data_IF_478380245078
#
_entry.id   IF_478380245078
#
_cell.length_a   1.000
_cell.length_b   1.000
_cell.length_c   1.000
_cell.angle_alpha   90.00
_cell.angle_beta   90.00
_cell.angle_gamma   90.00
#
_symmetry.space_group_name_H-M   'P 1'
#
loop_
_entity.id
_entity.type
_entity.pdbx_description
1 polymer ?
#
# COMPACT_ATOMS: atom_id res chain seq x y z
N UNK A 1 25.30 22.29 -25.52
CA UNK A 1 24.19 22.86 -24.87
C UNK A 1 24.60 23.09 -23.64
N UNK A 2 23.39 23.56 -22.71
CA UNK A 2 23.76 24.17 -21.71
C UNK A 2 23.23 23.36 -20.36
N UNK A 3 23.48 23.35 -19.45
CA UNK A 3 22.45 22.39 -18.44
C UNK A 3 21.53 23.40 -17.97
N UNK A 4 21.05 24.62 -18.26
CA UNK A 4 20.14 24.89 -18.22
C UNK A 4 18.83 24.51 -19.05
N UNK A 5 19.48 24.05 -20.65
CA UNK A 5 18.60 23.76 -21.40
C UNK A 5 17.96 22.68 -21.56
N UNK A 6 18.93 21.54 -20.52
CA UNK A 6 18.92 19.96 -20.21
C UNK A 6 17.80 20.04 -19.37
N UNK A 7 17.57 20.80 -18.27
CA UNK A 7 16.90 21.25 -17.10
C UNK A 7 15.42 21.64 -17.64
N UNK A 8 15.44 22.11 -18.70
CA UNK A 8 13.76 22.24 -18.91
C UNK A 8 13.34 21.55 -19.74
N UNK A 9 14.25 20.23 -20.55
CA UNK A 9 13.64 19.28 -21.42
C UNK A 9 13.40 18.47 -20.23
N UNK A 10 13.78 17.87 -19.13
CA UNK A 10 13.64 16.89 -17.37
C UNK A 10 11.71 17.40 -17.32
N UNK A 11 11.86 18.33 -17.05
CA UNK A 11 10.17 19.17 -16.39
C UNK A 11 9.07 18.86 -17.66
N UNK A 12 9.38 18.93 -19.19
CA UNK A 12 8.35 18.76 -19.81
C UNK A 12 8.24 16.72 -19.95
N UNK A 13 9.21 16.56 -20.10
CA UNK A 13 9.55 14.54 -19.31
C UNK A 13 8.45 14.61 -18.45
N UNK A 14 8.31 15.09 -17.05
CA UNK A 14 8.42 14.90 -16.23
C UNK A 14 6.40 14.84 -16.58
N UNK A 15 6.00 15.88 -17.42
CA UNK A 15 4.73 16.47 -17.53
C UNK A 15 4.17 15.69 -18.58
N UNK A 16 4.88 14.81 -19.23
CA UNK A 16 4.38 13.62 -20.27
C UNK A 16 4.21 12.69 -19.83
N UNK A 17 5.08 12.15 -19.01
CA UNK A 17 5.07 11.10 -18.47
C UNK A 17 4.18 10.47 -17.28
N UNK A 18 4.07 11.70 -16.59
CA UNK A 18 2.94 11.84 -15.65
C UNK A 18 1.05 11.65 -15.88
N UNK A 19 0.99 12.27 -16.94
CA UNK A 19 -0.13 12.67 -17.86
C UNK A 19 -0.50 11.31 -18.33
N UNK A 20 0.92 10.13 -18.83
CA UNK A 20 0.73 9.08 -19.65
C UNK A 20 0.37 7.71 -18.41
N UNK A 21 0.64 7.91 -17.54
CA UNK A 21 0.64 7.40 -16.41
C UNK A 21 -0.85 7.27 -15.50
N UNK A 22 -1.59 8.91 -15.44
CA UNK A 22 -2.66 9.14 -15.18
C UNK A 22 -4.12 8.76 -16.48
N UNK A 23 -3.38 8.23 -17.25
CA UNK A 23 -3.95 7.86 -18.46
C UNK A 23 -4.05 6.42 -18.38
N UNK A 24 -3.02 5.79 -18.49
CA UNK A 24 -2.82 4.27 -18.23
C UNK A 24 -3.69 3.68 -16.96
N UNK A 25 -3.15 4.14 -16.14
CA UNK A 25 -4.73 4.24 -14.42
C UNK A 25 -5.61 4.29 -14.69
N UNK A 26 -6.36 5.09 -15.22
CA UNK A 26 -7.56 5.33 -15.87
C UNK A 26 -8.26 4.14 -16.47
N UNK A 27 -7.45 3.62 -17.77
CA UNK A 27 -8.20 2.57 -18.56
C UNK A 27 -8.48 1.39 -17.37
N UNK A 28 -8.01 1.17 -16.61
CA UNK A 28 -8.56 0.19 -15.02
C UNK A 28 -10.08 0.95 -14.86
N UNK A 29 -10.88 1.43 -14.63
CA UNK A 29 -11.61 2.06 -13.93
C UNK A 29 -11.21 2.76 -12.54
N UNK A 30 -10.26 2.81 -12.05
CA UNK A 30 -9.90 3.36 -11.30
C UNK A 30 -10.80 4.96 -10.62
N UNK A 31 -10.78 5.34 -11.54
CA UNK A 31 -11.25 6.94 -11.44
C UNK A 31 -12.92 7.17 -11.00
N UNK A 32 -13.72 5.86 -11.59
CA UNK A 32 -14.50 5.76 -11.30
C UNK A 32 -15.56 6.01 -10.35
N UNK A 33 -15.10 5.51 -9.46
CA UNK A 33 -15.84 5.95 -7.56
C UNK A 33 -15.58 7.51 -6.96
N UNK A 34 -14.50 7.78 -7.40
CA UNK A 34 -14.13 9.16 -7.46
C UNK A 34 -12.96 10.21 -8.07
N UNK A 35 -13.64 10.36 -9.48
CA UNK A 35 -13.05 11.07 -10.26
C UNK A 35 -12.04 12.08 -9.64
N UNK A 36 -11.33 13.07 -8.71
CA UNK A 36 -10.88 13.85 -8.12
C UNK A 36 -9.80 13.18 -7.36
N UNK A 37 -9.59 11.95 -7.83
CA UNK A 37 -7.98 11.66 -7.59
C UNK A 37 -7.47 11.47 -8.79
N UNK A 38 -7.94 11.51 -9.98
CA UNK A 38 -7.23 11.98 -11.58
C UNK A 38 -6.78 12.87 -11.32
N UNK A 39 -7.32 14.24 -10.59
CA UNK A 39 -6.48 15.58 -10.53
C UNK A 39 -5.69 15.72 -9.86
N UNK A 40 -5.62 15.05 -8.41
CA UNK A 40 -4.35 14.52 -7.54
C UNK A 40 -3.45 13.75 -8.33
N UNK A 41 -3.53 13.13 -8.79
CA UNK A 41 -2.14 12.51 -9.23
C UNK A 41 -1.58 12.88 -10.80
N UNK A 42 -2.53 13.54 -10.78
CA UNK A 42 -1.85 14.70 -12.18
C UNK A 42 -1.39 15.77 -11.72
N UNK A 43 -1.09 16.12 -10.30
CA UNK A 43 -0.46 17.56 -9.84
C UNK A 43 0.65 17.13 -9.18
N UNK A 44 0.14 15.61 -7.98
CA UNK A 44 1.52 15.72 -7.12
C UNK A 44 2.70 14.87 -7.93
N UNK A 45 4.10 15.25 -7.84
CA UNK A 45 5.09 14.94 -8.62
C UNK A 45 5.52 13.60 -8.13
N UNK A 46 5.23 12.40 -8.72
CA UNK A 46 5.89 11.28 -7.91
C UNK A 46 7.72 11.23 -7.88
N UNK A 47 8.33 11.87 -9.00
CA UNK A 47 9.80 11.54 -9.40
C UNK A 47 10.48 12.70 -7.82
N UNK A 48 9.50 13.69 -7.38
CA UNK A 48 10.31 13.97 -6.11
C UNK A 48 10.32 12.86 -4.40
N UNK A 49 9.43 11.67 -4.83
CA UNK A 49 9.53 11.31 -3.58
C UNK A 49 10.22 10.03 -4.37
N UNK A 50 11.20 9.84 -5.47
CA UNK A 50 11.75 9.07 -6.04
C UNK A 50 13.12 9.22 -6.38
N UNK A 51 14.21 9.64 -5.64
CA UNK A 51 14.92 10.35 -6.32
C UNK A 51 15.78 9.30 -6.67
N UNK A 52 16.01 7.65 -6.72
CA UNK A 52 16.80 6.98 -7.01
C UNK A 52 15.78 5.64 -6.99
N UNK A 53 15.97 4.53 -8.22
CA UNK A 53 15.16 3.02 -7.70
C UNK A 53 15.91 2.21 -8.09
N UNK A 54 16.07 0.89 -7.71
CA UNK A 54 17.32 -0.46 -8.62
C UNK A 54 16.55 -1.06 -9.48
N UNK A 55 17.19 -0.88 -10.57
CA UNK A 55 16.89 -2.26 -11.72
C UNK A 55 17.72 -3.27 -11.93
N UNK A 56 17.08 -4.54 -12.49
CA UNK A 56 18.05 -5.74 -12.86
C UNK A 56 19.02 -5.33 -13.85
N UNK A 57 20.28 -5.53 -13.23
CA UNK A 57 21.52 -5.30 -14.35
C UNK A 57 21.75 -6.18 -15.14
N UNK A 58 21.79 -5.19 -16.75
CA UNK A 58 22.00 -5.69 -17.98
C UNK A 58 22.57 -6.42 -18.48
N UNK A 59 23.76 -7.67 -17.19
CA UNK A 59 24.21 -8.21 -17.65
C UNK A 59 23.69 -9.72 -16.51
N UNK A 60 23.05 -9.39 -16.11
CA UNK A 60 21.90 -10.22 -15.13
C UNK A 60 22.19 -10.59 -13.96
N UNK A 61 23.90 -9.73 -13.48
CA UNK A 61 24.63 -9.85 -12.27
C UNK A 61 24.39 -8.49 -11.06
N UNK A 62 23.13 -8.81 -10.52
CA UNK A 62 23.10 -7.69 -9.48
C UNK A 62 21.89 -6.89 -10.39
N UNK A 63 21.85 -5.58 -9.59
CA UNK A 63 21.01 -4.61 -9.49
C UNK A 63 21.81 -3.03 -9.86
N UNK A 64 21.38 -2.67 -11.17
CA UNK A 64 21.99 -0.65 -11.31
C UNK A 64 20.46 -0.04 -10.79
N UNK A 65 21.57 1.05 -10.04
CA UNK A 65 20.65 2.27 -9.74
C UNK A 65 20.53 3.46 -10.54
N UNK A 66 19.19 4.07 -11.10
CA UNK A 66 18.51 4.80 -11.57
C UNK A 66 18.31 5.92 -10.85
N UNK A 67 18.72 7.25 -11.05
CA UNK A 67 19.01 8.38 -9.99
C UNK A 67 18.78 9.32 -11.20
N UNK A 68 18.02 10.60 -9.87
CA UNK A 68 18.08 11.95 -10.46
C UNK A 68 19.37 13.10 -10.66
N UNK A 69 20.16 12.77 -10.00
CA UNK A 69 21.52 13.31 -10.05
C UNK A 69 22.58 12.97 -11.19
N UNK A 70 22.45 12.08 -11.19
CA UNK A 70 23.38 11.43 -13.17
C UNK A 70 24.10 12.56 -13.72
N UNK A 71 25.23 12.16 -13.91
CA UNK A 71 26.07 13.08 -14.42
C UNK A 71 25.44 12.73 -16.10
N UNK A 72 25.28 11.37 -16.23
CA UNK A 72 24.57 11.48 -17.73
C UNK A 72 23.10 11.84 -18.02
N UNK A 73 22.77 12.86 -18.86
CA UNK A 73 21.38 13.02 -19.01
C UNK A 73 21.03 12.32 -19.84
N UNK A 74 20.78 11.09 -20.41
CA UNK A 74 20.44 10.07 -21.27
C UNK A 74 19.75 8.86 -19.56
N UNK A 75 20.71 9.16 -19.19
CA UNK A 75 20.22 8.38 -17.64
C UNK A 75 18.97 8.96 -17.00
N UNK A 76 19.29 10.33 -16.80
CA UNK A 76 18.14 11.15 -15.89
C UNK A 76 17.26 10.88 -16.69
N UNK A 77 16.47 11.28 -17.97
CA UNK A 77 15.50 11.18 -18.24
C UNK A 77 15.27 9.20 -18.23
N UNK A 78 16.34 8.20 -18.69
CA UNK A 78 15.71 7.21 -17.91
C UNK A 78 14.77 6.93 -16.64
N UNK A 79 15.51 7.48 -15.87
CA UNK A 79 15.34 7.48 -14.58
C UNK A 79 13.74 8.23 -14.21
N UNK A 80 13.46 9.34 -14.98
CA UNK A 80 12.12 9.99 -15.00
C UNK A 80 11.18 9.29 -15.07
N UNK A 81 11.41 9.16 -16.56
CA UNK A 81 10.41 7.77 -17.20
C UNK A 81 9.84 6.51 -16.39
N UNK A 82 11.35 5.86 -15.72
CA UNK A 82 10.80 4.54 -15.01
C UNK A 82 10.09 5.24 -13.85
N UNK A 83 10.26 6.51 -13.11
CA UNK A 83 9.42 7.01 -11.79
C UNK A 83 7.94 6.87 -12.52
N UNK A 84 7.89 7.58 -13.78
CA UNK A 84 6.14 6.93 -14.07
C UNK A 84 5.65 5.50 -14.90
N UNK A 85 6.47 4.62 -14.89
CA UNK A 85 5.59 3.24 -15.04
C UNK A 85 5.29 2.99 -14.29
N UNK A 86 3.51 2.63 -14.36
CA UNK A 86 3.04 1.46 -13.71
C UNK A 86 3.32 0.28 -12.84
N UNK A 87 4.15 0.35 -12.24
CA UNK A 87 5.23 -0.76 -12.05
C UNK A 87 5.31 0.01 -10.03
N UNK A 88 5.85 -1.11 -9.40
CA UNK A 88 6.47 -0.81 -7.91
C UNK A 88 8.01 -0.73 -8.34
N UNK A 89 8.40 0.28 -7.42
CA UNK A 89 9.73 0.57 -7.97
C UNK A 89 10.80 0.41 -6.01
N UNK A 90 11.91 -0.32 -6.52
CA UNK A 90 12.63 -0.41 -5.36
C UNK A 90 13.40 0.60 -4.67
N UNK A 91 13.42 1.29 -3.61
CA UNK A 91 13.91 2.38 -2.80
C UNK A 91 14.70 2.31 -2.27
N UNK A 92 14.51 1.31 -1.35
CA UNK A 92 15.79 0.72 -0.28
C UNK A 92 16.14 -0.26 -0.25
N UNK A 93 17.27 -0.88 -0.01
CA UNK A 93 17.54 -2.24 -0.14
C UNK A 93 18.62 -2.29 1.06
N UNK A 94 18.63 -3.28 1.86
CA UNK A 94 19.62 -4.12 3.16
C UNK A 94 20.01 -5.43 3.02
N UNK A 95 21.05 -5.13 2.41
CA UNK A 95 21.85 -6.71 2.12
C UNK A 95 21.33 -7.48 1.65
N UNK A 96 20.77 -6.72 0.35
CA UNK A 96 19.59 -8.08 -0.48
C UNK A 96 18.26 -7.75 -0.17
N UNK A 97 17.61 -7.23 0.56
CA UNK A 97 16.32 -7.29 1.36
C UNK A 97 15.81 -5.78 1.17
N UNK A 98 14.66 -5.77 0.40
CA UNK A 98 13.85 -4.90 -0.03
C UNK A 98 13.45 -4.35 1.20
N UNK A 99 14.33 -3.07 1.46
CA UNK A 99 13.15 -2.51 3.33
C UNK A 99 11.79 -1.44 2.74
N UNK A 100 12.40 -0.66 1.59
CA UNK A 100 11.23 0.65 1.45
C UNK A 100 10.85 0.40 -0.38
N UNK A 101 9.93 0.62 -1.02
CA UNK A 101 9.37 0.37 -2.38
C UNK A 101 8.34 1.94 -2.44
N UNK A 102 8.74 2.10 -3.92
CA UNK A 102 7.48 3.47 -4.04
C UNK A 102 6.27 2.10 -5.10
N UNK A 103 4.80 1.94 -4.02
CA UNK A 103 4.35 1.12 -4.67
C UNK A 103 3.65 1.27 -5.72
N UNK A 104 2.74 0.27 -6.52
CA UNK A 104 2.75 0.34 -7.72
C UNK A 104 1.61 1.66 -7.94
N UNK A 105 1.78 2.42 -8.98
CA UNK A 105 0.56 4.11 -9.01
C UNK A 105 -1.03 3.01 -9.10
N UNK A 106 -1.40 2.28 -10.17
CA UNK A 106 -2.70 1.60 -10.22
C UNK A 106 -3.04 0.90 -8.92
N UNK A 107 -2.52 0.58 -8.38
CA UNK A 107 -2.68 -0.36 -6.98
C UNK A 107 -3.06 0.67 -6.16
N UNK A 108 -2.13 1.70 -5.68
CA UNK A 108 -2.76 2.89 -4.87
C UNK A 108 -3.66 3.67 -5.69
N UNK A 109 -4.02 3.82 -6.80
CA UNK A 109 -5.29 4.36 -7.22
C UNK A 109 -6.11 3.96 -6.64
N UNK A 110 -6.58 2.55 -6.89
CA UNK A 110 -7.45 1.52 -6.56
C UNK A 110 -7.70 1.52 -4.80
N UNK A 111 -6.59 1.72 -4.27
CA UNK A 111 -7.01 1.85 -2.52
C UNK A 111 -7.46 2.66 -2.36
N UNK A 112 -7.01 4.26 -2.83
CA UNK A 112 -7.22 5.00 -2.22
C UNK A 112 -8.81 5.49 -2.95
N UNK A 113 -9.10 5.45 -3.81
CA UNK A 113 -10.87 5.21 -4.48
C UNK A 113 -11.26 4.22 -3.47
N UNK A 114 -10.99 3.36 -2.69
CA UNK A 114 -11.59 2.28 -1.98
C UNK A 114 -11.86 2.37 -0.85
N UNK A 115 -10.97 3.32 -0.27
CA UNK A 115 -10.95 4.06 1.06
C UNK A 115 -11.99 5.27 0.93
N UNK A 116 -12.07 5.74 0.35
CA UNK A 116 -13.69 6.74 -0.17
C UNK A 116 -13.93 7.68 1.37
N UNK A 117 -12.83 8.82 0.90
CA UNK A 117 -12.39 9.50 1.38
C UNK A 117 -13.43 10.78 1.11
N UNK A 118 -13.57 11.25 2.49
CA UNK A 118 -14.52 12.31 2.24
C UNK A 118 -14.09 13.69 2.56
N UNK A 119 -14.68 15.09 2.15
CA UNK A 119 -13.84 16.24 2.74
C UNK A 119 -13.81 16.49 4.12
N UNK A 120 -12.60 17.16 5.02
CA UNK A 120 -12.54 16.88 6.29
C UNK A 120 -12.41 15.41 6.75
N UNK A 121 -12.36 14.24 6.74
CA UNK A 121 -11.78 12.55 6.83
C UNK A 121 -10.29 13.25 7.51
N UNK A 122 -9.87 12.52 8.89
CA UNK A 122 -8.55 12.30 9.56
C UNK A 122 -8.32 11.16 8.94
N UNK A 123 -7.00 10.97 8.51
CA UNK A 123 -6.63 9.81 7.80
C UNK A 123 -5.56 9.71 8.56
N UNK A 124 -5.10 8.04 8.76
CA UNK A 124 -4.20 7.48 9.43
C UNK A 124 -3.65 6.70 8.41
N UNK A 125 -2.17 6.80 7.97
CA UNK A 125 -1.72 6.34 6.80
C UNK A 125 -0.52 5.28 7.92
N UNK A 126 -0.34 3.86 7.50
CA UNK A 126 0.83 3.16 7.79
C UNK A 126 1.43 2.61 6.76
N UNK A 127 2.87 2.74 7.06
CA UNK A 127 3.57 2.66 6.14
C UNK A 127 4.11 4.23 5.40
N UNK A 128 4.88 5.13 5.90
CA UNK A 128 4.82 6.21 4.99
C UNK A 128 5.98 5.90 3.81
N UNK A 129 6.72 5.18 3.80
CA UNK A 129 7.59 4.59 2.81
C UNK A 129 7.85 5.81 2.01
N UNK A 130 8.29 6.40 1.34
CA UNK A 130 9.18 7.83 0.11
C UNK A 130 8.29 9.46 0.93
N UNK A 131 6.64 8.93 1.27
CA UNK A 131 5.86 9.59 1.06
C UNK A 131 5.01 10.23 0.36
N UNK A 132 4.91 9.61 -0.87
CA UNK A 132 4.33 9.86 -2.04
C UNK A 132 2.48 9.58 -1.94
N UNK A 133 2.08 8.65 -1.31
CA UNK A 133 1.10 8.19 -0.96
C UNK A 133 0.49 9.06 0.13
N UNK A 134 1.51 9.97 1.33
CA UNK A 134 0.57 10.86 1.73
C UNK A 134 0.64 11.82 1.28
N UNK A 135 1.27 12.44 0.15
CA UNK A 135 1.35 13.26 -0.32
C UNK A 135 -0.17 13.56 -1.06
N UNK A 136 -0.65 12.79 -1.46
CA UNK A 136 -1.62 12.23 -2.14
C UNK A 136 -2.92 13.02 -1.58
N UNK A 137 -2.70 11.78 -0.50
CA UNK A 137 -4.09 12.15 0.61
C UNK A 137 -3.87 13.92 1.02
N UNK A 138 -2.48 14.13 1.20
CA UNK A 138 -2.14 15.65 2.22
C UNK A 138 -3.31 16.36 0.66
N UNK A 139 -2.78 16.08 -0.52
CA UNK A 139 -3.40 17.19 -1.63
C UNK A 139 -4.64 16.97 -2.01
N UNK A 140 -5.43 15.94 -1.21
CA UNK A 140 -6.90 15.12 -1.46
C UNK A 140 -7.70 16.32 -0.24
N UNK A 141 -7.24 16.03 1.02
CA UNK A 141 -7.42 16.49 2.08
C UNK A 141 -7.35 17.56 3.15
N UNK A 142 -6.03 17.98 2.69
CA UNK A 142 -5.21 18.98 3.39
C UNK A 142 -3.81 18.26 4.35
N UNK A 143 -3.61 19.35 4.62
CA UNK A 143 -1.92 18.20 5.68
C UNK A 143 -2.26 18.06 7.10
N UNK A 144 -3.28 19.12 7.63
CA UNK A 144 -3.60 18.32 8.78
C UNK A 144 -4.79 17.43 8.84
N UNK A 145 -5.05 16.90 7.72
CA UNK A 145 -6.13 15.76 8.14
C UNK A 145 -5.21 14.68 7.68
N UNK A 146 -3.75 14.16 7.28
CA UNK A 146 -2.97 13.15 7.09
C UNK A 146 -1.58 12.77 8.55
N UNK A 147 -1.99 11.95 9.21
CA UNK A 147 -0.89 10.99 9.68
C UNK A 147 -0.64 9.82 9.53
N UNK A 148 0.91 9.65 9.28
CA UNK A 148 1.46 8.71 8.24
C UNK A 148 2.70 8.31 9.34
N UNK A 149 2.98 6.95 9.51
CA UNK A 149 3.23 6.22 10.49
C UNK A 149 4.57 5.21 9.76
N UNK A 150 6.02 5.35 10.29
CA UNK A 150 6.55 4.34 9.45
C UNK A 150 7.94 4.20 10.71
N UNK A 151 8.55 2.74 10.52
CA UNK A 151 9.53 2.21 12.17
C UNK A 151 10.74 2.88 11.37
N UNK A 152 11.39 3.03 10.64
CA UNK A 152 12.81 3.57 10.22
C UNK A 152 12.75 4.97 10.71
N UNK A 153 13.33 5.86 11.25
CA UNK A 153 13.43 7.16 11.53
C UNK A 153 14.50 7.52 10.07
N UNK A 154 15.27 6.84 9.00
CA UNK A 154 16.00 7.38 7.83
C UNK A 154 15.25 7.14 6.99
N UNK A 155 13.59 6.34 6.70
CA UNK A 155 12.47 6.61 5.83
C UNK A 155 11.85 7.77 6.62
N UNK A 156 11.48 7.84 7.84
CA UNK A 156 10.62 9.05 8.24
C UNK A 156 11.10 10.30 7.62
N UNK A 157 12.36 10.83 8.05
CA UNK A 157 13.20 11.52 7.42
C UNK A 157 13.38 12.34 5.94
N UNK A 158 13.16 11.12 5.21
CA UNK A 158 13.61 11.04 3.52
C UNK A 158 12.09 11.28 3.36
N UNK A 159 10.99 10.60 3.88
CA UNK A 159 9.65 11.38 3.51
C UNK A 159 9.04 12.82 3.80
N UNK A 160 9.65 13.34 5.00
CA UNK A 160 9.34 14.67 5.70
C UNK A 160 10.13 15.25 4.18
N UNK A 161 11.45 15.31 3.82
CA UNK A 161 12.38 16.12 3.21
C UNK A 161 11.39 16.01 1.59
N UNK A 162 10.85 14.74 1.02
CA UNK A 162 10.06 14.81 -0.40
C UNK A 162 8.86 15.56 -0.22
N UNK A 163 8.15 15.38 0.69
CA UNK A 163 7.23 15.88 1.19
C UNK A 163 6.91 17.64 1.25
N UNK A 164 8.21 18.21 2.27
CA UNK A 164 8.47 19.13 1.76
C UNK A 164 8.91 20.15 0.82
N UNK A 165 10.27 18.91 0.09
CA UNK A 165 10.03 19.68 -1.41
C UNK A 165 8.84 19.86 -2.40
N UNK A 166 7.81 18.71 -1.94
CA UNK A 166 6.42 18.85 -2.72
C UNK A 166 5.22 20.04 -2.28
N UNK A 167 5.83 20.31 -1.24
CA UNK A 167 4.87 21.50 -0.69
C UNK A 167 3.95 21.24 0.14
N UNK A 168 3.82 19.90 0.75
CA UNK A 168 3.08 19.09 1.56
C UNK A 168 4.02 18.92 2.58
N UNK A 169 2.99 19.21 3.89
CA UNK A 169 3.40 18.86 5.85
C UNK A 169 2.72 18.01 6.78
N UNK A 170 2.07 16.90 6.29
CA UNK A 170 1.45 16.47 6.60
C UNK A 170 2.19 15.86 8.14
N UNK A 171 1.45 15.28 9.49
CA UNK A 171 2.03 14.41 10.30
C UNK A 171 2.88 13.46 9.65
N UNK A 172 3.96 13.10 10.09
CA UNK A 172 4.76 12.06 9.80
C UNK A 172 5.61 11.80 11.25
N UNK A 173 5.62 10.55 11.38
CA UNK A 173 5.63 9.77 12.66
C UNK A 173 6.82 8.37 12.78
N UNK A 174 7.75 8.65 13.58
CA UNK A 174 8.36 7.39 13.36
C UNK A 174 7.85 6.64 14.63
N UNK A 175 7.50 5.87 14.10
CA UNK A 175 7.01 4.42 15.54
C UNK A 175 6.55 3.09 15.08
N UNK A 176 6.21 2.38 16.03
CA UNK A 176 5.69 1.30 15.23
C UNK A 176 3.94 1.30 14.73
N UNK A 177 3.71 1.19 13.45
CA UNK A 177 2.63 1.57 12.79
C UNK A 177 1.56 0.31 13.41
N UNK A 178 1.83 -1.07 14.09
CA UNK A 178 0.52 -1.59 14.44
C UNK A 178 0.18 -0.85 16.05
N UNK A 179 0.64 0.37 16.66
CA UNK A 179 0.19 0.30 17.55
C UNK A 179 -0.57 2.23 17.06
N UNK A 180 -0.47 2.33 16.03
CA UNK A 180 -1.48 3.47 15.21
C UNK A 180 -0.53 5.08 15.76
N UNK A 181 -1.13 5.92 15.92
CA UNK A 181 -0.67 7.44 16.47
C UNK A 181 -1.99 7.67 17.15
N UNK A 182 -2.34 7.52 18.66
CA UNK A 182 -3.41 7.64 19.07
C UNK A 182 -3.53 9.15 20.10
N UNK A 183 -2.57 10.06 19.74
CA UNK A 183 -2.08 11.17 19.61
C UNK A 183 -2.61 12.25 18.81
N UNK A 184 -3.19 11.76 17.79
CA UNK A 184 -3.71 12.39 16.35
C UNK A 184 -5.16 12.13 16.29
N UNK A 185 -5.16 11.02 16.83
CA UNK A 185 -6.97 10.57 16.52
C UNK A 185 -7.84 11.09 17.47
N UNK A 186 -9.31 11.19 16.88
CA UNK A 186 -9.50 10.48 15.94
C UNK A 186 -9.42 10.40 14.44
N UNK A 187 -9.44 9.33 13.69
CA UNK A 187 -9.48 8.80 12.56
C UNK A 187 -10.94 8.32 11.81
N UNK A 188 -11.14 9.07 10.88
CA UNK A 188 -12.08 8.56 10.09
C UNK A 188 -12.04 7.25 8.75
N UNK A 189 -10.38 7.54 8.62
CA UNK A 189 -10.14 6.22 7.63
C UNK A 189 -8.37 5.82 8.29
N UNK A 190 -8.65 4.34 7.92
CA UNK A 190 -7.21 4.23 8.00
C UNK A 190 -6.76 3.28 7.04
N UNK A 191 -5.81 3.14 6.52
CA UNK A 191 -5.16 2.95 5.52
C UNK A 191 -3.46 2.55 5.36
N UNK A 192 -3.17 1.10 5.16
CA UNK A 192 -1.94 0.20 5.30
C UNK A 192 -1.65 0.20 3.95
N UNK A 193 -0.31 1.08 3.62
CA UNK A 193 0.74 0.35 2.51
C UNK A 193 1.46 -0.24 2.91
N UNK A 194 1.29 -1.55 3.54
CA UNK A 194 2.48 -2.49 4.08
C UNK A 194 1.30 -3.96 4.29
N UNK A 195 2.31 -5.28 3.81
CA UNK A 195 1.39 -6.25 4.13
C UNK A 195 1.61 -6.35 5.75
N UNK A 196 0.56 -6.81 6.06
CA UNK A 196 -0.11 -7.27 7.85
C UNK A 196 -0.28 -8.79 7.94
N UNK A 197 0.23 -9.51 8.94
CA UNK A 197 -0.26 -10.93 9.44
C UNK A 197 -2.22 -10.67 9.75
N UNK A 198 -2.18 -9.43 10.53
CA UNK A 198 -4.17 -9.47 11.18
C UNK A 198 -3.68 -7.63 11.49
N UNK A 199 -5.15 -7.56 11.43
CA UNK A 199 -5.70 -6.07 11.50
C UNK A 199 -5.24 -5.54 12.98
N UNK A 200 -3.92 -4.97 13.49
CA UNK A 200 -3.83 -4.45 14.74
C UNK A 200 -5.17 -4.08 15.47
N UNK A 201 -6.04 -4.68 16.47
CA UNK A 201 -6.77 -4.12 17.55
C UNK A 201 -6.43 -2.55 18.43
N UNK A 202 -5.06 -1.95 18.03
CA UNK A 202 -4.76 -1.51 18.75
C UNK A 202 -5.31 0.22 17.74
N UNK A 203 -5.82 0.01 16.30
CA UNK A 203 -6.34 0.84 15.53
C UNK A 203 -7.44 1.32 15.70
N UNK A 204 -8.26 0.12 16.19
CA UNK A 204 -9.69 0.45 16.63
C UNK A 204 -10.61 1.67 17.49
N UNK A 205 -9.44 1.56 18.68
CA UNK A 205 -10.30 2.89 19.52
C UNK A 205 -9.26 4.19 19.18
N UNK A 206 -8.88 4.12 18.09
CA UNK A 206 -8.12 5.25 17.44
C UNK A 206 -9.30 5.81 15.99
N UNK A 207 -10.23 5.22 16.19
CA UNK A 207 -11.34 5.37 15.08
C UNK A 207 -12.29 6.04 15.32
N UNK A 208 -13.22 6.66 14.99
CA UNK A 208 -14.55 7.22 14.79
C UNK A 208 -15.60 6.14 14.58
N UNK A 209 -16.52 6.09 15.00
CA UNK A 209 -17.79 4.76 14.59
C UNK A 209 -17.99 5.29 13.31
N UNK A 210 -18.00 3.72 12.47
CA UNK A 210 -18.11 4.02 11.06
C UNK A 210 -16.92 4.49 10.10
N UNK A 211 -15.94 4.54 10.84
CA UNK A 211 -14.65 4.69 10.22
C UNK A 211 -14.19 3.23 9.38
N UNK A 212 -13.55 3.62 8.16
CA UNK A 212 -12.96 2.75 6.89
C UNK A 212 -11.85 2.41 7.10
N UNK A 213 -11.29 1.32 7.32
CA UNK A 213 -10.01 0.40 7.33
C UNK A 213 -9.88 -0.04 5.71
N UNK A 214 -8.53 0.23 5.54
CA UNK A 214 -8.27 -0.69 4.44
C UNK A 214 -6.58 -1.51 4.66
N UNK A 215 -6.58 -2.17 4.47
CA UNK A 215 -5.39 -2.88 3.99
C UNK A 215 -5.09 -4.23 3.38
N UNK A 216 -3.55 -4.41 3.31
CA UNK A 216 -3.36 -5.59 2.39
C UNK A 216 -2.99 -6.79 3.99
N UNK A 217 -3.69 -8.02 3.07
CA UNK A 217 -3.77 -8.98 4.45
C UNK A 217 -3.78 -10.26 3.24
N UNK A 218 -3.15 -11.07 3.35
CA UNK A 218 -3.31 -12.65 2.42
C UNK A 218 -3.25 -12.57 0.98
N UNK A 219 -2.74 -11.15 0.51
CA UNK A 219 -2.31 -11.34 -1.04
C UNK A 219 -3.84 -10.60 -1.55
N UNK A 220 -4.59 -10.87 -0.86
CA UNK A 220 -5.98 -9.38 -0.92
C UNK A 220 -5.67 -7.92 -0.32
N UNK A 221 -7.03 -7.02 -0.86
CA UNK A 221 -7.32 -5.87 -0.20
C UNK A 221 -8.18 -6.45 1.08
N UNK A 222 -8.47 -5.83 2.11
CA UNK A 222 -9.52 -6.25 3.50
C UNK A 222 -10.30 -4.60 3.48
N UNK A 223 -11.57 -4.51 3.71
CA UNK A 223 -12.06 -3.02 3.76
C UNK A 223 -12.93 -3.58 5.16
N UNK A 224 -12.52 -3.23 6.51
CA UNK A 224 -13.49 -3.36 7.77
C UNK A 224 -14.20 -1.67 8.11
N UNK A 225 -15.41 -2.18 8.53
CA UNK A 225 -16.32 -0.73 9.20
C UNK A 225 -15.76 -1.30 10.56
N UNK A 226 -15.33 -0.18 10.98
CA UNK A 226 -15.44 0.38 12.69
C UNK A 226 -16.38 0.38 13.08
N UNK A 227 -17.35 -0.13 14.05
CA UNK A 227 -18.16 -0.37 14.76
C UNK A 227 -17.96 0.51 16.22
N UNK A 228 -17.18 0.30 16.73
CA UNK A 228 -16.98 0.46 18.08
C UNK A 228 -15.13 0.60 18.26
N UNK A 229 -14.54 0.98 19.40
CA UNK A 229 -12.84 1.09 19.46
C UNK A 229 -12.49 -0.48 20.20
N UNK A 230 -13.43 -1.66 19.99
CA UNK A 230 -12.95 -3.16 20.30
C UNK A 230 -13.71 -3.76 18.30
N UNK A 231 -14.66 -3.52 17.90
CA UNK A 231 -15.02 -4.44 16.74
C UNK A 231 -15.13 -3.63 15.80
N UNK A 232 -14.68 -4.59 15.05
CA UNK A 232 -14.45 -3.77 13.45
C UNK A 232 -15.30 -5.29 12.54
N UNK A 233 -15.30 -4.96 11.29
CA UNK A 233 -15.79 -6.02 10.60
C UNK A 233 -16.20 -5.69 9.27
N UNK A 234 -15.80 -6.46 8.07
CA UNK A 234 -16.05 -6.43 6.71
C UNK A 234 -15.35 -7.84 5.21
N UNK A 235 -15.61 -7.26 4.54
CA UNK A 235 -14.94 -8.45 3.20
C UNK A 235 -14.08 -7.90 2.68
N UNK A 236 -13.00 -8.70 2.05
CA UNK A 236 -12.17 -8.37 0.62
C UNK A 236 -12.36 -8.34 -0.40
N UNK A 237 -11.77 -7.16 -1.01
CA UNK A 237 -12.05 -6.81 -2.63
C UNK A 237 -11.45 -8.06 -3.25
N UNK A 238 -11.90 -8.45 -4.61
CA UNK A 238 -11.58 -8.96 -5.72
C UNK A 238 -9.94 -8.43 -6.12
N UNK A 239 -9.58 -7.08 -5.74
CA UNK A 239 -8.21 -6.96 -5.76
C UNK A 239 -6.67 -7.82 -5.46
N UNK A 240 -6.30 -8.05 -5.91
CA UNK A 240 -4.96 -8.68 -5.40
C UNK A 240 -3.79 -7.34 -4.98
N UNK A 241 -3.36 -8.05 -3.93
CA UNK A 241 -2.67 -7.07 -3.42
C UNK A 241 -1.20 -7.17 -2.90
N UNK A 242 -0.21 -7.03 -3.61
CA UNK A 242 1.54 -7.51 -2.80
C UNK A 242 2.29 -6.54 -2.57
N UNK A 243 2.10 -6.45 -0.72
CA UNK A 243 2.97 -5.35 -0.41
C UNK A 243 4.51 -5.96 0.23
N UNK A 244 5.57 -5.11 1.11
CA UNK A 244 6.21 -5.55 1.77
C UNK A 244 5.86 -5.65 2.73
N UNK A 245 6.03 -6.43 3.48
CA UNK A 245 6.01 -6.81 5.14
C UNK A 245 6.01 -5.70 5.88
N UNK A 246 5.45 -5.35 6.95
CA UNK A 246 5.08 -4.51 8.43
C UNK A 246 5.91 -4.95 9.08
N UNK A 247 7.07 -4.19 9.46
CA UNK A 247 7.94 -4.35 10.85
C UNK A 247 8.02 -4.42 11.75
N UNK A 248 8.40 -4.49 12.92
CA UNK A 248 8.51 -4.83 14.27
C UNK A 248 7.16 -5.40 15.18
N UNK A 249 6.73 -6.12 14.19
CA UNK A 249 5.96 -6.90 14.69
C UNK A 249 6.71 -8.57 14.68
N UNK A 250 6.25 -9.40 15.30
CA UNK A 250 6.50 -10.67 15.19
C UNK A 250 6.51 -11.12 13.49
N UNK A 251 8.02 -12.00 13.08
CA UNK A 251 8.21 -11.40 12.04
C UNK A 251 7.13 -12.24 11.14
N UNK A 252 6.33 -11.71 10.08
CA UNK A 252 5.45 -12.63 9.00
C UNK A 252 6.14 -14.09 8.64
N UNK A 253 5.52 -14.99 8.57
CA UNK A 253 6.10 -16.80 8.21
C UNK A 253 6.43 -16.50 7.32
N UNK A 254 7.52 -15.96 6.91
CA UNK A 254 8.37 -16.63 5.42
C UNK A 254 8.76 -18.14 5.01
N UNK A 255 6.91 -18.37 5.84
CA UNK A 255 6.48 -20.30 5.49
C UNK A 255 6.25 -19.63 3.60
N UNK A 256 7.33 -20.71 3.16
CA UNK A 256 7.03 -20.93 1.71
C UNK A 256 6.15 -21.71 1.53
N UNK A 257 5.21 -21.00 1.43
CA UNK A 257 3.43 -21.63 0.84
C UNK A 257 4.13 -22.38 -0.21
N UNK A 258 4.40 -23.93 -0.52
CA UNK A 258 4.86 -24.19 -1.83
C UNK A 258 4.76 -24.22 -2.77
N UNK A 259 5.41 -23.20 -3.98
CA UNK A 259 4.77 -22.92 -4.97
C UNK A 259 4.50 -24.32 -5.97
N UNK A 260 3.90 -24.55 -6.23
CA UNK A 260 3.14 -25.33 -7.45
C UNK A 260 3.18 -24.77 -8.66
N UNK A 261 3.94 -25.08 -9.71
CA UNK A 261 3.54 -24.46 -10.83
C UNK A 261 1.91 -24.57 -11.30
N UNK A 262 1.40 -23.84 -11.91
CA UNK A 262 -0.45 -23.98 -12.00
C UNK A 262 -1.04 -23.70 -10.71
N UNK A 263 -0.66 -23.53 -9.68
CA UNK A 263 -1.60 -23.09 -8.84
C UNK A 263 -2.56 -21.73 -8.68
N UNK A 264 -3.57 -22.23 -8.63
CA UNK A 264 -4.56 -21.02 -8.54
C UNK A 264 -4.51 -19.72 -7.82
N UNK A 265 -4.29 -18.25 -8.07
CA UNK A 265 -4.40 -17.65 -7.07
C UNK A 265 -5.24 -17.40 -6.15
N UNK A 266 -6.20 -17.48 -6.42
CA UNK A 266 -6.95 -17.23 -5.07
C UNK A 266 -6.89 -18.34 -3.88
N UNK A 267 -6.42 -19.35 -4.61
CA UNK A 267 -5.93 -20.61 -3.20
C UNK A 267 -4.95 -20.52 -2.93
N UNK A 268 -3.78 -19.81 -3.29
CA UNK A 268 -2.90 -18.90 -2.66
C UNK A 268 -3.50 -17.84 -1.80
N UNK A 269 -4.15 -17.18 -1.57
CA UNK A 269 -4.71 -16.41 -0.76
C UNK A 269 -5.71 -16.60 0.09
N UNK A 270 -6.13 -18.16 0.15
CA UNK A 270 -6.63 -18.86 0.79
C UNK A 270 -5.55 -19.47 1.58
N UNK A 271 -4.48 -20.21 1.34
CA UNK A 271 -3.28 -20.77 1.68
C UNK A 271 -2.65 -19.97 2.94
N UNK A 272 -2.42 -18.58 2.67
CA UNK A 272 -2.00 -17.42 3.15
C UNK A 272 -3.64 -17.13 4.47
N UNK A 273 -4.34 -16.82 4.35
CA UNK A 273 -5.18 -16.02 4.56
C UNK A 273 -5.41 -17.37 6.21
N UNK A 274 -5.10 -18.39 6.08
CA UNK A 274 -5.48 -19.70 6.74
C UNK A 274 -4.24 -20.39 7.26
N UNK A 275 -2.89 -19.57 7.10
CA UNK A 275 -1.62 -20.28 7.78
C UNK A 275 -1.58 -20.00 8.84
N UNK A 276 -1.25 -21.37 9.23
CA UNK A 276 -1.05 -22.08 10.83
C UNK A 276 -2.24 -22.77 11.41
N UNK A 277 -3.74 -22.87 10.72
CA UNK A 277 -4.62 -23.11 11.33
C UNK A 277 -4.97 -24.42 10.38
N UNK A 278 -5.29 -24.32 8.70
CA UNK A 278 -5.59 -24.88 7.88
C UNK A 278 -4.38 -26.07 7.10
N UNK A 279 -4.18 -27.28 7.28
CA UNK A 279 -3.21 -27.52 6.18
C UNK A 279 -3.79 -27.31 4.78
N UNK A 280 -2.60 -27.38 3.82
CA UNK A 280 -2.90 -26.62 2.65
C UNK A 280 -3.48 -27.93 1.85
N UNK A 281 -3.64 -29.08 2.56
CA UNK A 281 -4.57 -30.10 1.45
C UNK A 281 -5.93 -30.18 2.02
N UNK A 282 -6.04 -29.53 2.98
CA UNK A 282 -7.52 -29.02 3.90
C UNK A 282 -7.59 -27.87 3.08
N UNK A 283 -6.77 -26.64 2.77
CA UNK A 283 -7.66 -25.85 2.20
C UNK A 283 -7.86 -25.92 0.75
N UNK A 284 -7.00 -26.87 0.20
CA UNK A 284 -7.68 -26.98 -1.03
C UNK A 284 -8.43 -28.07 -0.85
N UNK A 285 -9.12 -28.77 -0.72
CA UNK A 285 -10.20 -29.58 -0.47
C UNK A 285 -11.29 -28.94 -0.03
N UNK A 286 -11.38 -27.75 1.14
CA UNK A 286 -12.48 -26.25 0.99
C UNK A 286 -12.51 -25.51 -0.06
N UNK A 287 -11.62 -25.45 -0.80
CA UNK A 287 -11.69 -24.80 -1.83
C UNK A 287 -12.35 -24.78 -3.20
N UNK A 288 -11.61 -26.20 -3.41
CA UNK A 288 -12.68 -26.63 -4.35
C UNK A 288 -14.08 -27.05 -3.51
N UNK A 289 -14.14 -27.68 -2.83
CA UNK A 289 -16.20 -28.06 -2.54
C UNK A 289 -16.91 -26.81 -2.54
N UNK A 290 -16.31 -25.94 -2.12
CA UNK A 290 -16.92 -24.54 -2.04
C UNK A 290 -16.97 -23.24 -3.35
N UNK A 291 -16.45 -24.42 -4.43
CA UNK A 291 -16.96 -23.65 -6.28
C UNK A 291 -15.85 -23.03 -6.56
N UNK A 292 -14.30 -22.81 -5.70
CA UNK A 292 -13.27 -22.14 -5.87
C UNK A 292 -14.13 -20.30 -5.73
N UNK A 293 -14.24 -20.05 -4.39
CA UNK A 293 -14.51 -18.86 -4.32
C UNK A 293 -13.76 -17.80 -4.47
N UNK A 294 -14.13 -16.26 -4.79
CA UNK A 294 -13.42 -15.66 -4.75
C UNK A 294 -12.93 -14.66 -3.52
N UNK A 295 -11.81 -13.46 -3.65
CA UNK A 295 -11.39 -12.74 -2.47
C UNK A 295 -13.16 -12.34 -1.68
N UNK A 296 -13.79 -11.60 -2.87
CA UNK A 296 -15.19 -10.74 -1.88
C UNK A 296 -15.77 -11.79 -1.01
N UNK A 297 -15.88 -13.19 -1.53
CA UNK A 297 -16.34 -13.76 -0.46
C UNK A 297 -15.96 -13.86 0.87
N UNK A 298 -14.78 -13.80 1.12
CA UNK A 298 -13.93 -13.92 2.67
C UNK A 298 -14.42 -12.42 3.25
N UNK A 299 -14.00 -12.65 4.74
CA UNK A 299 -14.14 -11.66 5.66
C UNK A 299 -13.32 -11.43 6.54
N UNK A 300 -13.46 -10.63 7.30
CA UNK A 300 -12.48 -10.55 8.96
C UNK A 300 -13.54 -9.91 9.64
N UNK A 301 -13.68 -10.77 11.13
CA UNK A 301 -14.22 -9.78 12.08
C UNK A 301 -12.89 -9.26 12.81
N UNK A 302 -12.89 -8.21 13.83
CA UNK A 302 -11.69 -8.38 14.57
C UNK A 302 -12.80 -7.60 16.05
N UNK A 303 -12.61 -8.22 17.23
CA UNK A 303 -12.55 -7.90 18.45
C UNK A 303 -11.69 -7.88 19.05
N UNK A 304 -12.21 -7.56 20.59
CA UNK A 304 -10.73 -7.01 21.94
C UNK A 304 -10.36 -8.44 21.58
N UNK A 305 -10.82 -9.48 21.58
CA UNK A 305 -10.82 -10.80 22.06
C UNK A 305 -9.49 -11.66 21.01
N UNK A 306 -9.64 -10.88 19.52
CA UNK A 306 -8.56 -11.53 18.62
C UNK A 306 -9.15 -11.00 17.15
N UNK A 307 -8.66 -11.69 15.96
CA UNK A 307 -9.54 -11.10 15.22
C UNK A 307 -9.88 -13.03 14.49
N UNK A 308 -10.72 -12.96 13.06
CA UNK A 308 -10.82 -14.12 12.47
C UNK A 308 -11.12 -13.88 11.30
N UNK A 309 -11.17 -14.57 10.42
CA UNK A 309 -11.22 -14.38 8.99
C UNK A 309 -12.34 -15.56 8.96
N UNK A 310 -13.14 -15.36 7.48
CA UNK A 310 -14.20 -16.16 7.46
C UNK A 310 -14.67 -16.54 5.92
N UNK A 311 -15.67 -17.49 5.78
CA UNK A 311 -15.99 -17.75 4.08
C UNK A 311 -17.73 -17.40 4.09
N UNK A 312 -18.03 -16.66 3.45
CA UNK A 312 -19.28 -15.84 3.15
C UNK A 312 -20.18 -14.82 4.19
N UNK A 313 -19.59 -15.85 5.50
CA UNK A 313 -20.66 -14.87 7.00
C UNK A 313 -19.82 -15.19 8.22
N UNK A 314 -20.04 -14.22 9.18
CA UNK A 314 -18.73 -14.14 10.37
C UNK A 314 -19.40 -15.40 11.36
N UNK A 315 -20.65 -15.74 11.20
CA UNK A 315 -21.35 -16.85 11.88
C UNK A 315 -21.27 -18.48 10.86
N UNK A 316 -20.73 -18.49 10.00
CA UNK A 316 -20.50 -19.97 9.38
C UNK A 316 -19.38 -20.51 10.08
N UNK A 317 -19.30 -22.05 9.88
CA UNK A 317 -18.63 -23.15 10.40
C UNK A 317 -17.12 -22.74 9.40
N UNK A 318 -16.87 -22.00 8.59
CA UNK A 318 -15.81 -21.42 7.99
C UNK A 318 -14.78 -20.65 8.67
N UNK A 319 -14.44 -20.40 9.53
CA UNK A 319 -13.99 -19.43 10.68
C UNK A 319 -12.83 -19.78 11.05
N UNK A 320 -11.75 -19.09 10.78
CA UNK A 320 -10.23 -19.19 10.93
C UNK A 320 -9.61 -17.85 12.35
N UNK A 321 -8.82 -18.12 13.17
CA UNK A 321 -8.57 -17.22 14.13
C UNK A 321 -7.11 -16.80 13.49
N UNK A 322 -6.81 -15.63 12.93
CA UNK A 322 -6.22 -14.76 12.66
C UNK A 322 -4.21 -14.47 13.58
N UNK A 323 -3.46 -15.05 13.22
CA UNK A 323 -2.39 -15.23 14.21
C UNK A 323 -1.20 -14.08 13.93
#
# INVERSE_FOLDING_TARGET
MSAHALDKDLDAVAVSARAELVREIGLSGAWDTDPRWRAVFATVPRHLFVPYYYVGSADGRGEDRLWRDSPDPHTRERWLRGVYTDGPLATRLRDGELLSSSSQPSLMARMLAELRVTDGDHVLEIGAGTGYNAALLAHRLGDDHVTTVDLDPEITDSARTHLADAGHHPTVITGDGARGAPEHAPYDRVIATCALPTIPRAWLPQCTPGARVLAPLATGLITLTVHDGTHAEGNFLDTAAYFVPLRGTEPSVRGEIPHTPGDHELLRFLLTLTHGVLDPGEARDLWEREGRPGRERYGVTVTGDGAWAWLDDPESPHTWPLR
#
